data_IF_678464151830
#
_entry.id   IF_678464151830
#
_cell.length_a   1.000
_cell.length_b   1.000
_cell.length_c   1.000
_cell.angle_alpha   90.00
_cell.angle_beta   90.00
_cell.angle_gamma   90.00
#
_symmetry.space_group_name_H-M   'P 1'
#
loop_
_entity.id
_entity.type
_entity.pdbx_description
1 polymer ?
#
# COMPACT_ATOMS: atom_id res chain seq x y z
N UNK A 1 30.12 40.54 9.43
CA UNK A 1 29.05 40.17 7.99
C UNK A 1 29.30 38.88 8.65
N UNK A 2 28.62 37.72 9.19
CA UNK A 2 28.36 36.46 9.61
C UNK A 2 27.61 35.55 8.71
N UNK A 3 27.83 34.94 7.73
CA UNK A 3 27.04 34.13 6.42
C UNK A 3 26.78 32.59 7.43
N UNK A 4 25.75 31.81 7.71
CA UNK A 4 25.36 31.20 8.00
C UNK A 4 24.98 30.32 6.56
N UNK A 5 25.91 29.00 6.34
CA UNK A 5 25.28 28.28 5.09
C UNK A 5 23.59 27.39 5.57
N UNK A 6 22.72 28.49 4.40
CA UNK A 6 21.35 27.84 4.46
C UNK A 6 21.24 26.31 3.13
N UNK A 7 21.82 25.24 4.15
CA UNK A 7 21.64 24.18 3.51
C UNK A 7 20.40 23.52 3.53
N UNK A 8 19.59 23.68 2.95
CA UNK A 8 18.07 23.45 3.05
C UNK A 8 18.18 22.09 2.62
N UNK A 9 18.09 20.96 3.70
CA UNK A 9 18.16 19.54 3.52
C UNK A 9 16.81 19.22 3.03
N UNK A 10 16.81 19.09 1.94
CA UNK A 10 16.06 18.24 1.14
C UNK A 10 15.72 16.86 1.73
N UNK A 11 14.78 16.21 2.26
CA UNK A 11 14.25 15.21 2.89
C UNK A 11 14.31 13.79 1.71
N UNK A 12 15.24 13.06 1.25
CA UNK A 12 15.11 11.87 0.81
C UNK A 12 13.03 11.63 1.03
N UNK A 13 12.49 11.04 -0.26
CA UNK A 13 11.48 10.48 -0.82
C UNK A 13 11.14 9.12 -0.23
N UNK A 14 12.05 8.72 0.67
CA UNK A 14 12.59 7.00 1.01
C UNK A 14 13.01 6.65 2.24
N UNK A 15 13.05 5.81 2.61
CA UNK A 15 13.36 5.21 4.29
C UNK A 15 14.03 3.75 3.91
N UNK A 16 15.07 3.57 4.64
CA UNK A 16 15.84 2.19 4.52
C UNK A 16 14.30 1.88 5.62
N UNK A 17 14.68 -0.13 5.54
CA UNK A 17 13.58 -0.74 5.79
C UNK A 17 12.09 -0.92 4.71
N UNK A 18 11.67 0.36 4.43
CA UNK A 18 10.53 0.07 3.70
C UNK A 18 10.27 -0.40 2.53
N UNK A 19 9.31 -0.99 2.49
CA UNK A 19 9.04 -1.80 0.75
C UNK A 19 8.72 -0.90 -0.27
N UNK A 20 8.86 -1.37 -1.67
CA UNK A 20 8.64 -0.26 -2.86
C UNK A 20 8.44 -1.30 -3.76
N UNK A 21 8.16 -0.74 -4.95
CA UNK A 21 8.23 -1.25 -6.45
C UNK A 21 9.20 -0.46 -6.99
N UNK A 22 10.13 -1.42 -8.00
CA UNK A 22 11.15 -0.71 -8.58
C UNK A 22 10.26 -0.24 -9.74
N UNK A 23 10.57 1.02 -10.06
CA UNK A 23 9.69 1.64 -11.04
C UNK A 23 10.04 1.50 -12.64
N UNK A 24 11.06 0.39 -13.02
CA UNK A 24 11.20 0.16 -14.57
C UNK A 24 10.46 -1.70 -14.74
N UNK A 25 10.82 -2.23 -13.89
CA UNK A 25 11.11 -3.88 -13.96
C UNK A 25 9.67 -4.17 -13.27
N UNK A 26 9.03 -3.41 -12.19
CA UNK A 26 7.80 -3.48 -11.25
C UNK A 26 7.94 -4.86 -10.39
N UNK A 27 9.27 -5.04 -10.22
CA UNK A 27 9.67 -6.04 -9.11
C UNK A 27 9.92 -5.91 -7.47
N UNK A 28 8.89 -5.90 -7.00
CA UNK A 28 9.05 -5.62 -5.32
C UNK A 28 10.05 -5.98 -4.96
N UNK A 29 10.12 -5.02 -4.08
CA UNK A 29 11.88 -4.94 -3.45
C UNK A 29 11.65 -4.17 -1.84
N UNK A 30 13.09 -4.39 -0.96
CA UNK A 30 12.87 -3.77 0.18
C UNK A 30 14.09 -2.72 -0.16
N UNK A 31 13.94 -1.25 0.60
CA UNK A 31 15.08 -0.16 0.77
C UNK A 31 15.62 -1.08 1.78
N UNK A 32 17.29 -1.09 1.73
CA UNK A 32 18.34 -2.01 2.96
C UNK A 32 19.31 -0.57 3.00
N UNK A 33 19.86 -0.03 1.77
CA UNK A 33 20.83 1.32 2.09
C UNK A 33 20.17 2.54 1.57
N UNK A 34 20.75 3.79 2.10
CA UNK A 34 20.74 4.76 1.46
C UNK A 34 21.71 5.92 1.87
N UNK A 35 22.69 5.98 0.95
CA UNK A 35 24.53 6.99 1.02
C UNK A 35 25.16 6.56 -0.56
N UNK A 36 26.27 7.09 -0.13
CA UNK A 36 27.19 7.13 -0.93
C UNK A 36 28.30 6.05 -0.87
N UNK A 37 28.87 5.49 -2.44
CA UNK A 37 29.56 4.02 -2.28
C UNK A 37 30.95 4.19 -1.99
N UNK A 38 31.67 2.75 -1.39
CA UNK A 38 33.22 2.94 -1.01
C UNK A 38 33.92 3.66 -1.82
N UNK A 39 35.39 4.12 -1.68
CA UNK A 39 36.23 4.64 -2.41
C UNK A 39 36.30 4.27 -4.10
N UNK A 40 36.21 5.06 -5.06
CA UNK A 40 36.56 5.43 -6.36
C UNK A 40 34.83 5.59 -6.78
N UNK A 41 33.95 5.61 -6.16
CA UNK A 41 32.50 6.33 -6.80
C UNK A 41 32.60 7.90 -6.53
N UNK A 42 31.99 8.83 -7.22
CA UNK A 42 31.29 9.93 -7.23
C UNK A 42 31.15 10.19 -5.26
N UNK A 43 31.59 10.94 -4.75
CA UNK A 43 31.12 11.13 -3.24
C UNK A 43 30.00 12.29 -3.38
N UNK A 44 29.19 13.06 -4.20
CA UNK A 44 28.37 13.71 -4.02
C UNK A 44 27.18 12.94 -4.46
N UNK A 45 27.54 11.55 -4.97
CA UNK A 45 26.53 10.49 -5.93
C UNK A 45 25.51 9.64 -5.07
N UNK A 46 24.52 9.82 -4.56
CA UNK A 46 23.76 8.78 -3.53
C UNK A 46 22.99 7.91 -4.46
N UNK A 47 23.37 6.74 -3.70
CA UNK A 47 23.09 5.27 -3.98
C UNK A 47 21.68 4.90 -3.19
N UNK A 48 20.37 4.00 -3.43
CA UNK A 48 19.91 3.52 -3.28
C UNK A 48 20.40 1.82 -3.02
N UNK A 49 20.46 0.97 -1.69
CA UNK A 49 20.94 -0.29 -1.87
C UNK A 49 19.25 -0.96 -1.48
N UNK A 50 19.11 -2.05 -2.75
CA UNK A 50 17.79 -2.13 -2.73
C UNK A 50 18.03 -3.98 -2.61
N UNK A 51 17.18 -4.46 -1.94
CA UNK A 51 16.57 -6.29 -2.03
C UNK A 51 15.53 -6.26 -2.69
N UNK A 52 15.44 -7.16 -3.92
CA UNK A 52 14.48 -7.79 -4.15
C UNK A 52 13.53 -9.16 -3.54
N UNK A 53 12.37 -9.22 -3.74
CA UNK A 53 12.24 -10.39 -3.20
C UNK A 53 11.77 -11.69 -3.62
N UNK A 54 12.53 -11.47 -5.13
CA UNK A 54 12.92 -12.42 -5.85
C UNK A 54 14.17 -12.51 -7.06
N UNK A 55 15.13 -12.90 -5.75
CA UNK A 55 16.24 -12.70 -6.84
C UNK A 55 16.65 -12.81 -7.95
N UNK A 56 16.16 -13.81 -8.70
CA UNK A 56 16.24 -12.93 -10.34
C UNK A 56 16.31 -11.79 -10.72
N UNK A 57 16.63 -10.66 -10.29
CA UNK A 57 16.15 -9.22 -10.31
C UNK A 57 17.10 -8.60 -9.75
N UNK A 58 17.91 -9.44 -8.71
CA UNK A 58 19.33 -9.02 -8.29
C UNK A 58 20.33 -9.02 -9.02
N UNK A 59 21.55 -8.60 -8.40
CA UNK A 59 22.81 -8.85 -9.02
C UNK A 59 24.25 -9.00 -7.95
N UNK A 60 23.51 -8.83 -6.51
CA UNK A 60 25.10 -8.99 -5.60
C UNK A 60 24.24 -8.98 -4.15
N UNK A 61 25.05 -9.15 -2.95
CA UNK A 61 24.68 -9.57 -2.05
C UNK A 61 24.86 -8.31 -0.87
N UNK A 62 25.13 -7.23 -1.60
CA UNK A 62 25.37 -5.87 -1.20
C UNK A 62 26.76 -5.33 -0.68
N UNK A 63 27.36 -6.03 -1.66
CA UNK A 63 29.07 -5.88 -1.64
C UNK A 63 29.24 -4.63 -3.29
N UNK A 64 29.95 -4.24 -2.96
CA UNK A 64 30.69 -2.79 -3.69
C UNK A 64 31.99 -2.85 -3.73
N UNK A 65 32.70 -3.60 -4.96
CA UNK A 65 34.09 -3.57 -4.79
C UNK A 65 34.26 -3.93 -3.89
N UNK A 66 34.42 -5.52 -3.57
CA UNK A 66 34.83 -6.05 -1.93
C UNK A 66 33.93 -5.71 -0.96
N UNK A 67 34.13 -4.26 -0.67
CA UNK A 67 33.58 -3.91 0.56
C UNK A 67 32.24 -4.17 0.78
N UNK A 68 31.65 -4.34 2.14
CA UNK A 68 30.87 -4.79 2.24
C UNK A 68 30.06 -3.46 2.83
N UNK A 69 28.32 -3.24 1.73
CA UNK A 69 27.66 -1.71 2.12
C UNK A 69 26.39 -1.81 2.49
N UNK A 70 25.68 -3.33 2.45
CA UNK A 70 24.54 -3.80 2.87
C UNK A 70 24.48 -5.13 3.22
N UNK A 71 23.71 -5.94 3.53
CA UNK A 71 23.56 -7.37 3.69
C UNK A 71 22.01 -7.94 3.21
N UNK A 72 21.77 -8.59 2.16
CA UNK A 72 20.51 -9.48 0.99
C UNK A 72 19.93 -10.80 2.74
N UNK A 73 19.04 -10.76 2.98
CA UNK A 73 18.60 -12.46 3.46
C UNK A 73 18.96 -13.67 1.93
N UNK A 74 18.94 -13.10 0.94
CA UNK A 74 19.04 -13.69 0.07
C UNK A 74 20.04 -13.83 -1.18
N UNK A 75 21.13 -14.44 -1.16
CA UNK A 75 21.87 -14.66 -1.63
C UNK A 75 21.48 -14.01 -3.00
N UNK A 76 22.58 -13.05 -3.51
CA UNK A 76 22.27 -12.48 -4.93
C UNK A 76 21.05 -11.32 -5.15
N UNK A 77 19.94 -11.48 -3.85
CA UNK A 77 18.87 -10.62 -4.34
C UNK A 77 19.38 -9.12 -4.45
N UNK A 78 20.37 -8.30 -4.15
CA UNK A 78 20.58 -7.24 -4.00
C UNK A 78 21.14 -6.52 -5.18
N UNK A 79 20.24 -5.70 -5.27
CA UNK A 79 21.32 -4.35 -6.24
C UNK A 79 21.72 -2.88 -5.73
N UNK A 80 22.25 -2.20 -6.31
CA UNK A 80 22.19 -1.01 -6.54
C UNK A 80 21.61 0.07 -7.13
N UNK A 81 20.86 1.26 -7.11
CA UNK A 81 20.17 1.96 -7.73
C UNK A 81 20.65 3.54 -7.80
N UNK A 82 21.11 4.12 -8.90
CA UNK A 82 21.15 5.44 -8.65
C UNK A 82 20.56 6.63 -8.12
N UNK A 83 20.48 7.30 -7.33
CA UNK A 83 19.63 8.72 -7.06
C UNK A 83 20.28 9.72 -7.56
N UNK A 84 18.98 10.43 -8.80
CA UNK A 84 18.87 11.36 -9.16
C UNK A 84 18.24 12.35 -8.46
N UNK A 85 18.05 13.43 -8.24
CA UNK A 85 17.17 14.40 -7.81
C UNK A 85 16.25 14.73 -8.10
N UNK A 86 14.96 14.20 -8.12
CA UNK A 86 13.47 14.38 -8.86
C UNK A 86 13.53 13.43 -10.18
N UNK A 87 13.95 12.00 -9.39
CA UNK A 87 14.20 10.79 -10.05
C UNK A 87 13.22 10.06 -8.88
N UNK A 88 12.18 9.18 -9.58
CA UNK A 88 11.31 8.09 -8.62
C UNK A 88 11.65 6.90 -8.83
N UNK A 89 12.97 6.16 -8.84
CA UNK A 89 12.97 4.92 -8.88
C UNK A 89 12.91 3.77 -8.11
N UNK A 90 12.17 4.04 -7.22
CA UNK A 90 11.47 3.36 -6.39
C UNK A 90 9.85 3.91 -6.46
N UNK A 91 9.14 3.29 -6.55
CA UNK A 91 7.46 3.55 -6.30
C UNK A 91 6.93 3.02 -4.96
N UNK A 92 5.79 3.70 -4.47
CA UNK A 92 4.91 3.38 -3.04
C UNK A 92 4.38 2.36 -3.93
N UNK A 93 3.80 0.92 -3.34
CA UNK A 93 2.33 0.04 -3.83
C UNK A 93 1.56 0.19 -2.81
N UNK A 94 0.42 -0.78 -2.97
CA UNK A 94 -0.64 -0.39 -2.34
C UNK A 94 -0.28 -0.48 -0.88
N UNK A 95 -1.42 -0.35 -0.10
CA UNK A 95 -1.63 -0.48 1.72
C UNK A 95 -2.40 -1.80 1.85
N UNK A 96 -2.25 -2.94 2.52
CA UNK A 96 -3.44 -3.81 3.24
C UNK A 96 -4.32 -2.84 3.31
N UNK A 97 -4.65 -1.61 3.63
CA UNK A 97 -5.90 -1.11 4.20
C UNK A 97 -6.70 -1.21 2.24
N UNK A 98 -5.81 -0.13 1.78
CA UNK A 98 -6.71 0.23 0.64
C UNK A 98 -6.73 -1.14 -0.30
N UNK A 99 -5.80 -2.25 -0.70
CA UNK A 99 -6.10 -3.78 -1.22
C UNK A 99 -7.51 -4.18 -0.80
N UNK A 100 -7.43 -4.47 0.41
CA UNK A 100 -8.96 -4.60 1.38
C UNK A 100 -10.37 -3.72 0.81
N UNK A 101 -9.92 -2.78 1.07
CA UNK A 101 -11.50 -1.22 0.75
C UNK A 101 -11.50 -1.74 -0.97
N UNK A 102 -10.67 -1.89 -1.96
CA UNK A 102 -10.91 -2.11 -3.05
C UNK A 102 -11.37 -3.63 -3.46
N UNK A 103 -10.98 -4.90 -2.92
CA UNK A 103 -11.18 -6.01 -3.21
C UNK A 103 -12.59 -6.49 -2.45
N UNK A 104 -12.54 -5.50 -1.43
CA UNK A 104 -13.82 -6.42 -0.57
C UNK A 104 -15.07 -5.43 -0.04
N UNK A 105 -14.71 -4.25 -0.01
CA UNK A 105 -15.51 -3.16 0.15
C UNK A 105 -15.17 -2.27 1.67
N UNK A 106 -15.42 -1.27 1.87
CA UNK A 106 -14.90 -0.25 2.66
C UNK A 106 -15.14 -1.04 4.25
N UNK A 107 -14.08 -0.63 5.28
CA UNK A 107 -13.91 -1.36 6.31
C UNK A 107 -14.61 -0.87 7.65
N UNK A 108 -15.05 0.55 7.38
CA UNK A 108 -16.08 1.52 8.35
C UNK A 108 -17.33 1.98 7.20
N UNK A 109 -18.58 1.51 7.57
CA UNK A 109 -19.85 2.35 6.94
C UNK A 109 -19.68 3.83 7.23
N UNK A 110 -19.39 4.40 6.63
CA UNK A 110 -19.77 5.86 6.55
C UNK A 110 -20.48 5.78 5.78
N UNK A 111 -21.68 6.71 7.04
CA UNK A 111 -23.33 7.02 6.19
C UNK A 111 -23.49 7.79 4.92
N UNK A 112 -23.58 7.51 3.90
CA UNK A 112 -23.53 7.39 2.37
C UNK A 112 -22.84 8.72 2.12
N UNK A 113 -21.77 9.29 1.67
CA UNK A 113 -21.47 10.34 0.71
C UNK A 113 -21.76 10.03 -0.49
N UNK A 114 -23.27 10.29 -0.53
CA UNK A 114 -23.93 10.32 -1.82
C UNK A 114 -22.74 10.83 -2.95
N UNK A 115 -22.05 9.80 -4.06
CA UNK A 115 -21.20 10.01 -5.49
C UNK A 115 -22.97 10.64 -6.60
N UNK A 116 -22.47 11.59 -6.30
CA UNK A 116 -22.94 12.16 -7.54
C UNK A 116 -22.87 11.80 -9.13
N UNK A 117 -23.67 10.67 -9.59
CA UNK A 117 -23.13 9.59 -10.15
C UNK A 117 -23.92 8.50 -10.95
N UNK A 118 -24.83 9.47 -11.41
CA UNK A 118 -25.93 9.19 -12.36
C UNK A 118 -26.56 7.35 -12.34
N UNK A 119 -27.52 7.64 -12.25
CA UNK A 119 -29.08 6.89 -12.88
C UNK A 119 -29.32 5.61 -12.62
N UNK A 120 -30.24 5.43 -11.90
CA UNK A 120 -31.34 4.00 -12.17
C UNK A 120 -31.26 2.50 -11.98
N UNK A 121 -31.24 2.02 -10.69
CA UNK A 121 -31.88 0.83 -10.86
C UNK A 121 -33.05 0.87 -10.00
N UNK A 122 -33.69 0.08 -10.01
CA UNK A 122 -35.52 0.23 -9.83
C UNK A 122 -36.10 -1.18 -9.72
N UNK A 123 -36.35 -1.93 -8.19
CA UNK A 123 -36.81 -2.40 -7.53
C UNK A 123 -36.96 -2.86 -5.70
N UNK A 124 -36.42 -2.08 -5.16
CA UNK A 124 -36.37 -1.90 -3.15
C UNK A 124 -37.08 -1.27 -3.42
N UNK A 125 -38.50 -0.75 -2.97
CA UNK A 125 -39.47 0.44 -2.58
C UNK A 125 -39.32 1.46 -1.13
N UNK A 126 -39.21 3.15 -1.76
CA UNK A 126 -39.83 4.07 -0.83
C UNK A 126 -41.04 4.35 -0.42
N UNK A 127 -41.98 4.37 0.39
CA UNK A 127 -43.13 4.87 0.54
C UNK A 127 -43.08 6.17 0.29
N UNK A 128 -44.00 7.09 -0.23
CA UNK A 128 -44.53 8.99 -0.14
C UNK A 128 -45.74 8.80 -0.26
N UNK A 129 -46.63 9.75 0.63
CA UNK A 129 -47.65 9.75 1.04
C UNK A 129 -48.43 9.62 2.10
N UNK A 130 -48.81 11.05 3.20
CA UNK A 130 -49.42 10.56 4.41
C UNK A 130 -51.26 10.64 4.57
N UNK A 131 -51.35 10.26 3.36
CA UNK A 131 -53.05 10.48 3.35
C UNK A 131 -53.31 9.04 2.11
N UNK A 132 -53.67 8.17 2.62
CA UNK A 132 -54.69 6.45 2.08
C UNK A 132 -54.47 6.45 0.76
N UNK A 133 -53.73 6.80 -0.42
CA UNK A 133 -53.60 6.20 -1.70
C UNK A 133 -51.84 5.63 -1.47
N UNK A 134 -51.12 4.93 -1.29
CA UNK A 134 -49.63 4.08 -1.03
C UNK A 134 -49.44 4.26 -2.80
N UNK A 135 -48.86 4.52 -3.56
CA UNK A 135 -47.59 4.71 -4.70
C UNK A 135 -46.26 4.01 -4.54
N UNK A 136 -46.31 2.58 -4.39
CA UNK A 136 -45.36 1.99 -4.35
C UNK A 136 -44.25 1.75 -5.81
N UNK A 137 -42.80 2.56 -5.56
CA UNK A 137 -42.04 2.42 -6.64
C UNK A 137 -40.69 1.71 -5.61
N UNK A 138 -40.38 0.93 -7.09
CA UNK A 138 -39.26 -0.16 -6.98
C UNK A 138 -37.70 1.25 -6.97
N UNK A 139 -37.02 0.17 -6.38
CA UNK A 139 -35.31 0.99 -6.23
C UNK A 139 -33.84 -0.03 -5.92
N UNK A 140 -33.48 -1.14 -6.42
CA UNK A 140 -32.92 -2.38 -5.49
C UNK A 140 -31.38 -2.11 -5.42
N UNK A 141 -30.79 -1.25 -6.31
CA UNK A 141 -29.81 -1.93 -6.38
C UNK A 141 -28.33 -1.56 -5.12
N UNK A 142 -28.95 -1.37 -4.06
CA UNK A 142 -28.88 -1.95 -2.85
C UNK A 142 -28.04 -3.44 -3.30
N UNK A 143 -28.72 -4.09 -3.57
CA UNK A 143 -28.18 -5.51 -3.89
C UNK A 143 -26.49 -5.64 -4.31
N UNK A 144 -26.18 -5.20 -4.88
CA UNK A 144 -24.43 -4.88 -5.22
C UNK A 144 -23.73 -4.23 -3.93
N UNK A 145 -24.22 -3.74 -2.95
CA UNK A 145 -23.94 -2.80 -1.79
C UNK A 145 -24.13 -3.88 -0.58
N UNK A 146 -25.23 -4.53 -0.57
CA UNK A 146 -25.66 -5.91 0.88
C UNK A 146 -24.58 -6.79 0.38
N UNK A 147 -24.01 -7.04 -1.11
CA UNK A 147 -23.01 -8.14 -1.73
C UNK A 147 -21.85 -7.95 -1.19
N UNK A 148 -20.93 -6.71 -1.33
CA UNK A 148 -20.24 -6.00 -0.75
C UNK A 148 -20.08 -6.88 0.40
N UNK A 149 -20.95 -5.54 1.42
CA UNK A 149 -20.72 -5.97 3.13
C UNK A 149 -20.52 -6.95 3.51
N UNK A 150 -21.77 -8.24 3.26
CA UNK A 150 -21.55 -9.59 3.20
C UNK A 150 -20.14 -10.59 3.27
N UNK A 151 -19.17 -9.88 2.11
CA UNK A 151 -18.08 -10.40 2.18
C UNK A 151 -16.75 -10.30 3.17
N UNK A 152 -17.22 -8.79 3.99
CA UNK A 152 -16.61 -8.19 5.02
C UNK A 152 -16.91 -8.70 6.41
N UNK A 153 -17.98 -9.16 6.32
CA UNK A 153 -18.61 -9.86 7.89
C UNK A 153 -17.59 -11.27 8.12
N UNK A 154 -17.45 -11.73 6.92
CA UNK A 154 -17.09 -12.93 6.99
C UNK A 154 -15.55 -13.67 6.54
N UNK A 155 -14.79 -11.95 7.05
CA UNK A 155 -13.54 -12.10 5.71
C UNK A 155 -12.63 -12.68 6.98
N UNK A 156 -12.40 -14.22 6.82
CA UNK A 156 -11.38 -14.77 7.67
C UNK A 156 -10.08 -14.71 7.13
N UNK A 157 -9.92 -14.93 6.09
CA UNK A 157 -8.64 -14.99 5.15
C UNK A 157 -8.97 -13.83 3.89
N UNK A 158 -7.37 -13.30 3.73
CA UNK A 158 -7.24 -12.04 3.00
C UNK A 158 -6.37 -12.98 1.94
N UNK A 159 -6.48 -13.31 0.71
CA UNK A 159 -5.91 -12.93 -0.68
C UNK A 159 -5.50 -11.60 -0.53
N UNK A 160 -3.74 -11.54 -0.53
CA UNK A 160 -3.53 -10.01 -1.07
C UNK A 160 -2.36 -10.32 -2.46
N UNK A 161 -2.33 -11.61 -2.80
CA UNK A 161 -1.38 -12.29 -4.10
C UNK A 161 -1.71 -10.84 -5.21
N UNK A 162 -0.44 -10.71 -5.93
CA UNK A 162 -0.15 -9.39 -6.76
C UNK A 162 -0.73 -8.25 -6.31
N UNK A 163 -1.39 -7.96 -5.53
CA UNK A 163 -1.11 -6.42 -4.57
C UNK A 163 -0.22 -5.33 -4.71
N UNK A 164 0.76 -5.83 -4.77
CA UNK A 164 2.26 -5.14 -4.71
C UNK A 164 2.50 -4.69 -3.28
N UNK A 165 1.75 -4.88 -2.08
CA UNK A 165 1.55 -4.08 -0.89
C UNK A 165 3.34 -3.60 -0.29
N UNK A 166 3.52 -2.33 0.06
CA UNK A 166 4.02 -1.91 0.48
C UNK A 166 4.13 -1.25 2.15
N UNK A 167 3.05 -1.21 2.86
CA UNK A 167 2.87 -0.80 3.96
C UNK A 167 1.03 -1.10 4.44
N UNK A 168 0.80 -0.63 5.45
CA UNK A 168 -0.15 -1.53 6.68
C UNK A 168 -1.29 -0.39 5.65
N UNK A 169 -0.91 0.96 5.52
CA UNK A 169 -2.08 2.00 5.54
C UNK A 169 -2.87 2.24 6.40
N UNK A 170 -4.44 3.18 5.71
CA UNK A 170 -5.49 3.68 6.78
C UNK A 170 -5.21 4.48 8.05
N UNK A 171 -6.10 5.06 8.85
CA UNK A 171 -5.80 5.57 10.22
C UNK A 171 -6.05 4.58 11.13
N UNK A 172 -6.19 4.71 12.61
CA UNK A 172 -6.19 4.26 13.74
C UNK A 172 -7.57 3.25 13.97
N UNK A 173 -8.75 3.89 13.19
CA UNK A 173 -9.75 3.18 13.05
C UNK A 173 -9.87 1.99 12.43
N UNK A 174 -9.92 2.42 10.94
CA UNK A 174 -9.66 1.35 9.86
C UNK A 174 -8.79 -0.17 10.76
N UNK A 175 -7.53 0.50 10.89
CA UNK A 175 -6.73 -0.45 11.56
C UNK A 175 -6.87 -1.35 12.57
N UNK A 176 -7.94 -0.57 13.86
CA UNK A 176 -8.74 -1.36 14.41
C UNK A 176 -9.18 -2.27 14.23
N UNK A 177 -10.44 -1.73 13.56
CA UNK A 177 -11.41 -2.66 12.72
C UNK A 177 -10.89 -4.11 11.80
N UNK A 178 -9.94 -3.79 11.65
CA UNK A 178 -8.86 -4.75 10.56
C UNK A 178 -8.38 -6.15 11.47
N UNK A 179 -7.53 -5.36 12.52
CA UNK A 179 -7.17 -5.80 13.52
C UNK A 179 -8.14 -7.28 14.61
N UNK A 180 -9.15 -6.60 14.54
CA UNK A 180 -10.53 -7.27 15.58
C UNK A 180 -11.23 -7.91 14.87
N UNK A 181 -11.76 -7.93 13.75
CA UNK A 181 -11.57 -8.42 12.75
C UNK A 181 -11.49 -9.83 12.42
N UNK A 182 -9.51 -10.01 12.18
CA UNK A 182 -8.83 -10.86 11.75
C UNK A 182 -8.15 -11.27 12.85
N UNK A 183 -8.39 -11.16 14.39
CA UNK A 183 -8.01 -12.10 15.84
C UNK A 183 -9.21 -12.78 16.24
N UNK A 184 -10.51 -12.71 15.47
CA UNK A 184 -11.70 -13.52 16.31
C UNK A 184 -11.99 -14.89 15.95
N UNK A 185 -10.69 -15.89 15.15
CA UNK A 185 -10.30 -17.06 15.60
C UNK A 185 -9.09 -17.23 15.87
N UNK A 186 -8.44 -16.97 17.28
CA UNK A 186 -7.25 -17.65 17.97
C UNK A 186 -8.13 -18.07 19.35
N UNK A 187 -9.18 -19.01 19.16
CA UNK A 187 -9.48 -19.79 19.99
C UNK A 187 -8.85 -20.95 19.43
N UNK A 188 -7.77 -21.47 20.45
CA UNK A 188 -7.10 -23.08 20.16
C UNK A 188 -8.02 -23.57 21.03
N UNK A 189 -8.72 -24.88 20.47
CA UNK A 189 -9.66 -25.99 20.96
C UNK A 189 -8.71 -26.64 22.28
N UNK A 190 -8.91 -26.63 23.60
CA UNK A 190 -8.37 -26.93 24.54
C UNK A 190 -7.89 -28.53 24.90
#
# INVERSE_FOLDING_TARGET
>A
MSSEPHASGSKLPYSVGNRYIHAKNKAPLTLRYIGTLPPGSDDSQLWLGIEYDDARHGKHSGTFKDAPVFQTQQHGAGSFVKYTHGSRPLLYGETVVSAIEDRYGSLIDQPDKEEEGAKNREEEAVVLGSSNAAIVVEAPNMDSVRRRIKNLERLREVGLEGQSICALGGDNERRSVLKERLKSELVLPA
#
